data_IF_484034797203
#
_entry.id   IF_484034797203
#
_cell.length_a   1.000
_cell.length_b   1.000
_cell.length_c   1.000
_cell.angle_alpha   90.00
_cell.angle_beta   90.00
_cell.angle_gamma   90.00
#
_symmetry.space_group_name_H-M   'P 1'
#
loop_
_entity.id
_entity.type
_entity.pdbx_description
1 polymer ?
#
# COMPACT_ATOMS: atom_id res chain seq x y z
N UNK A 1 -9.24 24.05 12.29
CA UNK A 1 -8.23 24.74 12.63
C UNK A 1 -7.90 24.93 14.44
N UNK A 2 -6.38 25.32 14.54
CA UNK A 2 -6.23 25.05 15.61
C UNK A 2 -6.23 26.63 16.82
N UNK A 3 -6.40 26.29 18.19
CA UNK A 3 -6.75 27.68 19.03
C UNK A 3 -5.72 28.51 18.91
N UNK A 4 -6.30 29.95 18.59
CA UNK A 4 -4.93 30.95 18.43
C UNK A 4 -3.76 31.40 19.79
N UNK A 5 -4.70 30.86 21.15
CA UNK A 5 -3.82 30.61 22.12
C UNK A 5 -3.01 29.43 21.89
N UNK A 6 -3.21 28.81 21.56
CA UNK A 6 -1.95 27.58 21.60
C UNK A 6 -0.46 27.58 22.59
N UNK A 7 0.01 28.85 21.79
CA UNK A 7 1.43 29.28 21.83
C UNK A 7 1.42 29.57 23.81
N UNK A 8 0.14 29.44 24.44
CA UNK A 8 0.41 29.90 25.82
C UNK A 8 0.38 28.33 26.58
N UNK A 9 -0.06 27.42 25.59
CA UNK A 9 0.66 26.24 26.48
C UNK A 9 2.04 25.36 26.92
N UNK A 10 2.49 26.43 27.01
CA UNK A 10 3.97 26.24 27.45
C UNK A 10 4.62 24.87 28.12
N UNK A 11 3.68 24.15 28.95
CA UNK A 11 3.80 22.38 29.39
C UNK A 11 3.30 21.37 28.63
N UNK A 12 2.67 21.74 26.92
CA UNK A 12 2.49 21.13 26.11
C UNK A 12 3.22 20.25 25.60
N UNK A 13 3.19 18.77 25.93
CA UNK A 13 3.77 17.83 25.45
C UNK A 13 3.56 17.29 24.18
N UNK A 14 2.55 16.75 23.54
CA UNK A 14 1.74 16.17 22.91
C UNK A 14 1.14 16.96 22.02
N UNK A 15 0.68 16.76 21.07
CA UNK A 15 0.02 17.65 20.03
C UNK A 15 -0.20 16.67 18.66
N UNK A 16 -1.39 15.99 18.49
CA UNK A 16 -1.48 15.34 17.37
C UNK A 16 -2.54 15.57 16.60
N UNK A 17 -2.44 15.78 15.34
CA UNK A 17 -3.60 16.49 14.68
C UNK A 17 -3.33 15.22 13.45
N UNK A 18 -5.02 14.63 13.59
CA UNK A 18 -4.91 13.58 12.45
C UNK A 18 -4.76 13.96 10.60
N UNK A 19 -3.87 12.89 10.92
CA UNK A 19 -3.21 12.96 9.37
C UNK A 19 -3.70 11.15 9.12
N UNK A 20 -4.36 10.97 8.08
CA UNK A 20 -5.16 9.82 8.00
C UNK A 20 -4.00 8.73 7.71
N UNK A 21 -3.23 8.10 8.84
CA UNK A 21 -2.39 6.77 8.57
C UNK A 21 -3.26 5.57 7.64
N UNK A 22 -2.68 5.78 6.39
CA UNK A 22 -3.15 4.73 5.22
C UNK A 22 -2.03 4.66 4.39
N UNK A 23 -1.50 3.55 4.64
CA UNK A 23 -0.33 3.05 3.64
C UNK A 23 -0.97 2.64 1.98
N UNK A 24 -2.35 2.91 1.63
CA UNK A 24 -2.72 2.72 0.63
C UNK A 24 -2.83 4.95 -0.22
N UNK A 25 -2.66 4.25 -1.17
CA UNK A 25 -2.67 5.72 -1.96
C UNK A 25 -4.36 6.34 -2.29
N UNK A 26 -5.28 6.86 -0.88
CA UNK A 26 -6.21 7.51 -1.16
C UNK A 26 -5.78 8.44 0.27
N UNK A 27 -4.74 9.63 0.27
CA UNK A 27 -4.94 10.29 1.61
C UNK A 27 -5.37 12.11 1.09
N UNK A 28 -6.71 11.41 1.57
CA UNK A 28 -7.42 13.11 1.95
C UNK A 28 -6.71 14.50 2.36
N UNK A 29 -7.21 15.30 1.87
CA UNK A 29 -6.03 16.61 2.22
C UNK A 29 -6.59 16.94 3.87
N UNK A 30 -5.21 17.23 4.52
CA UNK A 30 -5.91 17.34 5.72
C UNK A 30 -6.94 18.83 5.87
N UNK A 31 -7.84 18.41 7.04
CA UNK A 31 -8.62 19.92 7.30
C UNK A 31 -8.21 20.84 7.83
N UNK A 32 -6.76 20.66 8.37
CA UNK A 32 -6.12 21.86 9.04
C UNK A 32 -5.39 22.52 7.49
N UNK A 33 -6.00 23.70 7.70
CA UNK A 33 -4.70 24.74 6.43
C UNK A 33 -3.78 25.29 6.87
N UNK A 34 -3.59 25.86 7.77
CA UNK A 34 -2.24 26.44 8.57
C UNK A 34 -2.10 26.13 10.29
N UNK A 35 -0.92 26.57 10.36
CA UNK A 35 -0.49 26.43 12.13
C UNK A 35 -0.64 27.77 12.61
N UNK A 36 -1.01 28.16 14.29
CA UNK A 36 -1.16 29.17 14.69
C UNK A 36 0.54 30.06 15.37
N UNK A 37 0.44 31.00 14.97
CA UNK A 37 1.72 31.44 15.57
C UNK A 37 1.97 31.29 16.51
N UNK A 38 3.48 30.78 16.82
CA UNK A 38 3.99 31.16 18.79
C UNK A 38 3.83 29.46 18.78
N UNK A 39 3.81 28.32 17.79
CA UNK A 39 4.13 27.04 18.40
C UNK A 39 5.50 26.54 18.74
N UNK A 40 6.63 27.63 17.83
CA UNK A 40 7.88 27.36 18.26
C UNK A 40 7.97 27.80 19.68
N UNK A 41 7.11 28.46 20.63
CA UNK A 41 7.39 28.55 22.33
C UNK A 41 7.45 27.87 22.60
N UNK A 42 6.61 26.57 22.42
CA UNK A 42 6.09 24.93 22.57
C UNK A 42 6.96 24.45 23.51
N UNK A 43 8.50 24.47 23.59
CA UNK A 43 10.04 24.11 23.69
C UNK A 43 9.81 22.64 24.36
N UNK A 44 8.88 22.24 25.19
CA UNK A 44 8.45 20.98 26.11
C UNK A 44 7.74 20.32 25.10
N UNK A 45 7.27 20.72 23.93
CA UNK A 45 6.69 19.50 23.12
C UNK A 45 7.60 18.68 22.62
N UNK A 46 6.98 17.29 22.51
CA UNK A 46 7.39 16.11 22.22
C UNK A 46 7.06 15.52 20.96
N UNK A 47 5.67 15.48 20.57
CA UNK A 47 5.16 14.97 19.73
C UNK A 47 4.61 15.98 19.17
N UNK A 48 5.33 16.24 17.84
CA UNK A 48 3.94 17.22 16.75
C UNK A 48 3.84 16.48 15.51
N UNK A 49 2.46 15.93 15.41
CA UNK A 49 2.36 14.49 14.35
C UNK A 49 2.16 15.36 13.14
N UNK A 50 1.76 16.99 12.90
CA UNK A 50 1.56 17.71 12.01
C UNK A 50 2.30 19.00 11.78
N UNK A 51 2.67 19.68 10.82
CA UNK A 51 2.99 21.35 10.85
C UNK A 51 2.98 21.29 9.30
N UNK A 52 2.48 22.64 9.46
CA UNK A 52 1.26 23.04 7.69
C UNK A 52 2.14 24.70 7.65
N UNK A 53 3.04 24.56 6.60
CA UNK A 53 3.41 26.11 6.14
C UNK A 53 2.36 26.38 5.07
N UNK A 54 2.01 28.08 5.78
CA UNK A 54 1.19 28.51 4.86
C UNK A 54 1.57 29.94 4.28
N UNK A 55 0.82 31.14 3.74
CA UNK A 55 1.31 32.21 3.45
C UNK A 55 0.17 32.97 3.89
N UNK A 56 -0.82 32.43 4.40
CA UNK A 56 -1.97 32.94 5.91
C UNK A 56 -0.89 34.14 6.68
N UNK A 57 -1.47 35.02 6.92
CA UNK A 57 -1.02 36.11 8.06
C UNK A 57 -0.93 35.90 8.94
N UNK A 58 -1.63 35.13 10.27
CA UNK A 58 -1.43 34.29 10.92
C UNK A 58 -1.22 32.99 11.16
N UNK A 59 -0.07 32.77 10.28
CA UNK A 59 -0.10 31.56 9.65
C UNK A 59 1.76 31.12 10.65
N UNK A 60 2.11 30.01 11.41
CA UNK A 60 3.49 30.34 11.57
C UNK A 60 4.26 29.66 9.93
N UNK A 61 5.60 30.36 10.42
CA UNK A 61 6.44 30.23 9.45
C UNK A 61 7.09 28.44 9.80
N UNK A 62 7.75 28.26 8.98
CA UNK A 62 8.77 27.19 8.91
C UNK A 62 9.68 27.11 10.02
N UNK A 63 9.87 27.96 10.03
CA UNK A 63 11.53 28.45 10.61
C UNK A 63 10.96 28.64 12.60
N UNK A 64 9.23 28.22 12.66
CA UNK A 64 9.22 27.77 14.23
C UNK A 64 9.32 26.66 14.48
N UNK A 65 9.73 25.86 13.93
CA UNK A 65 10.39 24.17 14.11
C UNK A 65 11.87 24.65 14.67
N UNK A 66 12.59 25.80 14.26
CA UNK A 66 13.95 25.92 15.34
C UNK A 66 14.17 25.49 16.43
N UNK A 67 13.18 25.78 17.47
CA UNK A 67 13.38 25.59 19.07
C UNK A 67 12.84 24.37 19.58
N UNK A 68 12.02 23.66 18.78
CA UNK A 68 11.52 22.46 18.73
C UNK A 68 12.42 21.17 18.88
N UNK A 69 13.47 21.21 19.64
CA UNK A 69 14.61 20.11 19.50
C UNK A 69 14.13 18.78 20.15
N UNK A 70 13.08 18.51 21.01
CA UNK A 70 12.74 17.47 21.75
C UNK A 70 11.51 16.98 20.78
N UNK A 71 11.15 17.15 20.14
CA UNK A 71 10.20 16.76 18.94
C UNK A 71 11.12 14.99 18.93
N UNK A 72 10.17 14.04 19.20
CA UNK A 72 10.28 12.41 18.81
C UNK A 72 9.17 11.56 18.01
N UNK A 73 9.70 11.05 17.48
CA UNK A 73 8.27 10.32 16.57
C UNK A 73 8.56 10.20 15.36
N UNK A 74 7.37 10.97 15.17
CA UNK A 74 6.45 11.27 13.64
C UNK A 74 6.63 12.50 13.39
N UNK A 75 6.67 13.42 12.23
CA UNK A 75 6.72 14.63 12.13
C UNK A 75 6.35 14.38 10.47
N UNK A 76 4.79 15.35 9.88
CA UNK A 76 4.42 15.82 8.88
C UNK A 76 4.50 17.53 8.55
N UNK A 77 5.65 17.04 7.28
CA UNK A 77 5.26 18.41 6.83
C UNK A 77 4.72 18.93 5.59
N UNK A 78 3.57 19.77 6.05
CA UNK A 78 2.26 19.90 4.83
C UNK A 78 2.96 21.28 4.18
N UNK A 79 2.56 21.97 2.85
CA UNK A 79 2.63 23.26 2.21
C UNK A 79 3.98 23.82 1.99
N UNK A 80 5.00 22.71 1.64
CA UNK A 80 6.52 23.19 1.61
C UNK A 80 6.59 24.02 0.42
N UNK A 81 5.68 24.41 -0.80
CA UNK A 81 5.57 25.33 -1.72
C UNK A 81 5.57 26.23 -1.27
N UNK A 82 4.82 26.67 -0.56
CA UNK A 82 4.67 28.17 0.78
C UNK A 82 6.29 28.56 1.20
N UNK A 83 6.96 27.72 1.20
CA UNK A 83 8.75 28.67 1.68
C UNK A 83 8.93 29.35 0.19
N UNK A 84 8.83 30.53 0.87
CA UNK A 84 9.61 31.74 0.12
C UNK A 84 10.72 31.52 -0.28
N UNK A 85 11.80 31.73 1.07
CA UNK A 85 12.88 31.23 1.68
C UNK A 85 13.58 30.25 1.68
N UNK A 86 14.28 29.53 1.27
CA UNK A 86 15.40 28.55 1.86
C UNK A 86 16.09 28.96 3.05
N UNK A 87 16.41 29.92 3.30
CA UNK A 87 17.28 30.31 4.46
C UNK A 87 15.97 30.18 5.85
N UNK A 88 14.83 30.05 5.31
CA UNK A 88 13.54 30.00 6.96
C UNK A 88 13.25 28.35 6.73
N UNK A 89 13.15 27.77 5.47
CA UNK A 89 13.73 26.50 6.00
C UNK A 89 14.63 25.75 6.37
N UNK A 90 15.67 26.11 6.14
CA UNK A 90 16.84 25.83 7.12
C UNK A 90 17.20 26.04 8.62
N UNK A 91 16.07 27.40 9.34
CA UNK A 91 16.22 27.61 10.47
C UNK A 91 14.78 26.62 10.97
N UNK A 92 14.06 25.84 10.44
CA UNK A 92 13.66 24.20 10.66
C UNK A 92 14.33 23.68 11.54
N UNK A 93 15.59 23.54 11.30
CA UNK A 93 16.88 22.68 11.79
C UNK A 93 16.56 21.19 12.62
N UNK A 94 15.90 20.61 10.79
CA UNK A 94 15.50 19.41 11.06
C UNK A 94 16.79 18.42 11.60
N UNK A 95 18.34 19.03 10.81
CA UNK A 95 19.24 17.99 11.42
C UNK A 95 19.35 17.86 13.18
N UNK A 96 18.94 18.79 13.94
CA UNK A 96 18.94 18.79 15.16
C UNK A 96 18.03 17.71 16.14
N UNK A 97 17.09 17.26 15.08
CA UNK A 97 16.06 16.77 16.10
C UNK A 97 16.21 15.70 16.15
N UNK A 98 17.34 14.76 16.96
CA UNK A 98 17.69 13.57 16.76
C UNK A 98 16.88 12.44 17.43
N UNK A 99 15.68 12.60 17.73
CA UNK A 99 14.42 11.74 18.42
C UNK A 99 13.51 11.89 17.24
N UNK A 100 13.49 12.43 16.03
CA UNK A 100 12.62 12.00 15.07
C UNK A 100 12.72 10.90 14.33
N UNK A 101 12.02 9.76 14.57
CA UNK A 101 12.47 8.44 13.62
C UNK A 101 11.54 8.36 12.14
N UNK A 102 10.62 9.32 12.07
CA UNK A 102 9.71 9.43 10.66
C UNK A 102 9.63 10.84 10.37
N UNK A 103 10.02 11.03 8.85
CA UNK A 103 9.42 12.38 8.28
C UNK A 103 9.01 12.67 7.04
N UNK A 104 7.71 13.21 6.89
CA UNK A 104 7.02 13.27 5.73
C UNK A 104 6.86 14.28 5.24
N UNK A 105 7.96 14.80 4.20
CA UNK A 105 7.86 15.93 3.46
C UNK A 105 6.96 16.20 2.59
N UNK A 106 5.97 16.89 2.59
CA UNK A 106 4.43 17.07 1.37
C UNK A 106 4.69 18.22 0.59
N UNK A 107 4.77 18.78 -0.89
CA UNK A 107 4.49 19.47 -1.62
C UNK A 107 2.83 19.40 -1.83
N UNK A 108 2.37 20.71 -2.46
CA UNK A 108 1.17 20.11 -3.06
C UNK A 108 0.44 19.62 -4.05
N UNK A 109 -0.45 19.16 -4.49
CA UNK A 109 -0.78 18.17 -6.18
C UNK A 109 0.47 17.24 -5.99
N UNK A 110 0.28 15.97 -4.83
CA UNK A 110 0.74 15.30 -5.17
C UNK A 110 -0.69 14.17 -5.75
N UNK A 111 -1.58 14.84 -6.27
CA UNK A 111 -2.42 13.99 -7.02
C UNK A 111 -2.89 14.62 -8.08
N UNK A 112 -2.60 15.64 -8.54
CA UNK A 112 -2.91 16.45 -9.51
C UNK A 112 -2.06 16.52 -10.48
N UNK A 113 -2.89 16.84 -11.28
CA UNK A 113 -1.62 16.72 -13.07
C UNK A 113 -1.24 17.98 -13.01
N UNK A 114 -1.66 19.10 -12.30
CA UNK A 114 -1.13 20.55 -12.41
C UNK A 114 0.31 20.71 -12.10
N UNK A 115 1.64 20.69 -13.03
CA UNK A 115 2.63 21.37 -13.27
C UNK A 115 2.89 22.49 -12.53
N UNK A 116 3.03 22.39 -10.81
CA UNK A 116 3.24 23.28 -10.10
C UNK A 116 5.28 24.07 -10.24
N UNK A 117 5.41 24.72 -11.30
CA UNK A 117 6.91 25.40 -11.03
C UNK A 117 6.90 25.98 -9.83
N UNK A 118 7.89 25.47 -9.00
CA UNK A 118 8.27 25.85 -7.99
C UNK A 118 10.00 26.37 -8.40
N UNK A 119 10.72 27.73 -8.32
CA UNK A 119 11.59 27.97 -8.52
C UNK A 119 12.74 27.69 -7.63
N UNK A 120 12.62 27.55 -6.18
CA UNK A 120 13.63 27.41 -5.12
C UNK A 120 13.25 26.05 -5.00
N UNK A 121 12.64 25.03 -5.12
CA UNK A 121 12.13 23.56 -4.38
C UNK A 121 13.21 22.90 -4.21
N UNK A 122 14.51 22.90 -4.73
CA UNK A 122 15.86 22.27 -4.76
C UNK A 122 16.45 22.81 -3.71
N UNK A 123 16.38 24.01 -3.38
CA UNK A 123 17.12 24.74 -2.46
C UNK A 123 16.78 24.77 -0.91
N UNK A 124 15.18 24.94 -0.91
CA UNK A 124 14.17 24.42 0.01
C UNK A 124 14.40 22.64 0.21
N UNK A 125 14.19 21.97 -0.33
CA UNK A 125 14.40 20.70 0.25
C UNK A 125 16.05 20.58 0.63
N UNK A 126 17.03 20.92 -0.38
CA UNK A 126 18.42 20.68 0.48
C UNK A 126 18.38 21.47 1.85
N UNK A 127 17.69 22.42 2.27
CA UNK A 127 17.83 23.06 3.79
C UNK A 127 17.14 22.35 4.56
N UNK A 128 16.31 21.27 4.18
CA UNK A 128 15.25 20.52 4.69
C UNK A 128 16.06 19.12 5.51
N UNK A 129 17.10 19.14 5.37
CA UNK A 129 18.18 17.65 5.51
C UNK A 129 17.88 17.40 7.35
N UNK A 130 17.19 16.46 7.18
CA UNK A 130 16.86 15.32 9.01
C UNK A 130 19.21 14.93 8.58
N UNK A 131 18.75 14.34 9.87
CA UNK A 131 19.44 13.40 10.69
C UNK A 131 19.41 12.10 10.90
N UNK A 132 18.37 12.17 11.42
CA UNK A 132 18.33 11.10 12.64
C UNK A 132 17.02 10.08 12.43
N UNK A 133 16.72 10.10 11.15
CA UNK A 133 15.26 9.55 10.28
C UNK A 133 15.69 8.13 10.38
N UNK A 134 14.92 7.05 10.60
CA UNK A 134 14.71 6.03 9.80
C UNK A 134 13.63 5.58 9.07
N UNK A 135 12.67 6.81 8.52
CA UNK A 135 11.20 6.58 7.68
C UNK A 135 11.82 7.93 6.96
N UNK A 136 11.90 8.22 5.38
CA UNK A 136 11.81 9.77 4.72
C UNK A 136 10.65 9.03 4.26
N UNK A 137 9.65 10.21 3.89
CA UNK A 137 8.69 10.20 2.73
C UNK A 137 8.90 11.63 1.91
N UNK A 138 9.00 11.46 0.76
CA UNK A 138 8.63 13.10 -0.01
C UNK A 138 7.62 13.02 -1.05
N UNK A 139 6.63 13.94 -1.07
CA UNK A 139 5.93 13.65 -1.99
C UNK A 139 5.65 14.86 -2.77
N UNK A 140 5.38 14.83 -4.15
CA UNK A 140 4.65 16.20 -5.02
C UNK A 140 6.18 16.93 -5.13
N UNK A 141 7.87 16.34 -4.94
CA UNK A 141 8.54 17.25 -5.15
C UNK A 141 8.71 17.66 -6.79
N UNK A 142 8.38 19.20 -6.46
CA UNK A 142 8.68 19.12 -8.41
C UNK A 142 10.26 19.97 -9.21
N UNK A 143 11.04 19.45 -8.44
CA UNK A 143 12.34 20.23 -8.79
C UNK A 143 12.61 18.92 -9.41
N UNK A 144 13.89 19.22 -10.62
CA UNK A 144 14.73 18.53 -11.59
C UNK A 144 15.55 17.11 -10.95
N UNK A 145 16.10 17.59 -9.43
CA UNK A 145 17.00 16.40 -9.14
C UNK A 145 16.95 16.86 -7.89
N UNK A 146 16.97 15.36 -6.88
CA UNK A 146 17.09 15.10 -5.65
C UNK A 146 18.29 16.28 -4.87
N UNK A 147 17.48 16.51 -3.42
CA UNK A 147 19.42 16.82 -3.10
C UNK A 147 20.17 16.17 -2.43
N UNK A 148 21.21 16.50 -2.11
CA UNK A 148 22.94 15.79 -1.88
C UNK A 148 22.65 14.49 -1.15
N UNK A 149 22.08 15.20 0.00
CA UNK A 149 21.35 14.12 1.24
C UNK A 149 20.45 13.05 0.81
N UNK A 150 19.64 13.36 -0.06
CA UNK A 150 18.69 12.04 -0.33
C UNK A 150 19.29 11.04 -1.34
N UNK A 151 19.51 9.79 -0.18
CA UNK A 151 20.28 8.40 -0.96
C UNK A 151 21.72 8.53 -0.05
N UNK A 152 21.90 9.67 0.18
CA UNK A 152 23.29 9.73 1.00
C UNK A 152 23.70 8.66 2.39
N UNK A 153 24.38 7.63 2.05
CA UNK A 153 24.62 7.14 3.71
C UNK A 153 25.50 7.56 4.71
N UNK A 154 26.21 8.95 4.82
CA UNK A 154 26.93 10.19 5.33
C UNK A 154 25.89 11.06 5.95
N UNK A 155 24.27 11.51 5.11
CA UNK A 155 23.69 12.08 5.48
C UNK A 155 22.65 11.37 5.98
N UNK A 156 22.28 10.42 6.32
CA UNK A 156 20.61 9.75 6.83
C UNK A 156 21.77 8.32 7.00
N UNK A 157 22.50 7.93 8.01
CA UNK A 157 23.21 7.26 8.40
C UNK A 157 22.33 5.72 9.06
N UNK A 158 20.50 5.94 9.88
CA UNK A 158 20.20 5.41 10.15
C UNK A 158 18.53 5.01 9.31
N UNK A 159 18.75 5.38 7.61
CA UNK A 159 17.77 5.71 6.82
C UNK A 159 17.67 3.79 6.54
N UNK A 160 16.30 3.40 7.03
CA UNK A 160 16.02 1.97 6.80
C UNK A 160 14.87 1.85 5.57
N UNK A 161 13.91 2.81 5.73
CA UNK A 161 13.19 3.20 4.60
C UNK A 161 13.17 4.49 3.68
N UNK A 162 12.66 4.46 2.49
CA UNK A 162 12.26 5.82 1.69
C UNK A 162 11.58 5.47 0.49
N UNK A 163 10.31 6.64 0.83
CA UNK A 163 9.16 6.52 -0.37
C UNK A 163 9.71 7.69 -1.14
N UNK A 164 9.23 7.59 -2.52
CA UNK A 164 9.32 8.83 -3.13
C UNK A 164 7.85 8.60 -4.08
N UNK A 165 6.63 9.88 -4.02
CA UNK A 165 6.36 9.82 -4.43
C UNK A 165 5.67 10.91 -5.35
N UNK A 166 5.18 10.92 -6.20
CA UNK A 166 4.26 12.12 -7.66
C UNK A 166 5.50 12.56 -7.73
N UNK A 167 7.06 12.26 -8.12
CA UNK A 167 7.85 13.08 -8.66
C UNK A 167 7.86 13.41 -10.16
N UNK A 168 6.96 14.51 -10.82
CA UNK A 168 6.72 14.53 -12.38
C UNK A 168 8.30 14.77 -12.88
N UNK A 169 9.12 15.39 -12.30
CA UNK A 169 10.44 16.10 -12.62
C UNK A 169 11.73 15.45 -12.72
N UNK A 170 11.54 14.63 -11.42
CA UNK A 170 13.42 14.07 -11.21
C UNK A 170 13.59 13.36 -12.14
N UNK A 171 14.72 13.47 -12.68
CA UNK A 171 15.41 13.09 -13.67
C UNK A 171 16.68 12.16 -12.75
N UNK A 172 17.14 12.79 -11.61
CA UNK A 172 18.04 11.55 -11.25
C UNK A 172 17.89 11.45 -9.33
N UNK A 173 18.99 10.87 -9.08
CA UNK A 173 19.81 10.88 -8.15
C UNK A 173 20.91 12.09 -7.80
N UNK A 174 21.17 12.85 -6.67
CA UNK A 174 22.00 13.46 -6.44
C UNK A 174 23.56 12.83 -7.48
N UNK A 175 24.27 14.05 -7.88
CA UNK A 175 25.20 13.57 -8.79
C UNK A 175 26.43 13.00 -8.34
N UNK A 176 26.51 13.53 -6.45
CA UNK A 176 27.78 12.61 -6.31
C UNK A 176 27.50 11.51 -5.99
N UNK A 177 26.48 10.79 -5.75
CA UNK A 177 26.43 9.10 -4.93
C UNK A 177 25.62 8.53 -5.47
N UNK A 178 25.79 7.67 -6.24
CA UNK A 178 25.15 6.84 -7.46
C UNK A 178 24.90 5.47 -6.07
N UNK A 179 24.92 5.19 -4.69
CA UNK A 179 24.62 4.55 -4.12
C UNK A 179 24.02 4.88 -2.85
N UNK A 180 22.31 4.55 -2.76
CA UNK A 180 21.68 4.81 -1.67
C UNK A 180 22.49 3.92 -0.57
N UNK A 181 22.18 3.99 0.81
CA UNK A 181 22.28 3.72 1.76
C UNK A 181 22.34 2.07 2.14
N UNK A 182 23.58 1.62 2.23
CA UNK A 182 23.50 -0.28 2.38
C UNK A 182 22.62 -0.17 3.81
N UNK A 183 22.15 0.48 4.33
CA UNK A 183 21.00 0.34 5.71
C UNK A 183 19.57 0.37 5.22
N UNK A 184 19.56 0.49 3.69
CA UNK A 184 18.37 0.63 3.30
C UNK A 184 17.68 -0.63 3.12
N UNK A 185 16.32 -0.57 3.82
CA UNK A 185 15.33 -2.06 3.50
C UNK A 185 14.23 -1.91 2.77
N UNK A 186 13.43 -0.46 2.75
CA UNK A 186 12.27 -0.44 2.30
C UNK A 186 12.52 0.63 1.06
N UNK A 187 12.20 0.22 0.04
CA UNK A 187 11.92 1.84 -0.94
C UNK A 187 10.74 1.53 -2.00
N UNK A 188 10.00 2.46 -1.53
CA UNK A 188 8.84 3.11 -2.40
C UNK A 188 8.82 3.66 -3.52
N UNK A 189 9.07 3.88 -4.41
CA UNK A 189 8.53 4.71 -5.52
C UNK A 189 7.08 4.55 -6.16
N UNK A 190 6.82 5.37 -6.51
CA UNK A 190 5.22 5.71 -6.83
C UNK A 190 4.77 7.42 -7.96
N UNK A 191 4.69 7.03 -9.22
CA UNK A 191 4.46 8.14 -9.77
C UNK A 191 5.86 9.06 -10.24
N UNK A 192 7.22 8.62 -10.48
CA UNK A 192 8.38 9.09 -10.95
C UNK A 192 8.66 8.84 -12.07
N UNK A 193 8.44 9.62 -13.24
CA UNK A 193 8.21 8.89 -14.72
C UNK A 193 9.74 9.27 -15.36
N UNK A 194 10.43 10.13 -14.82
CA UNK A 194 11.99 10.80 -15.04
C UNK A 194 12.74 9.85 -14.28
N UNK A 195 12.76 9.38 -13.06
CA UNK A 195 13.52 9.01 -12.06
C UNK A 195 13.77 7.25 -12.58
N UNK A 196 15.19 7.22 -13.14
CA UNK A 196 15.60 6.10 -12.99
C UNK A 196 16.15 5.45 -11.45
N UNK A 197 15.75 4.13 -11.60
CA UNK A 197 16.83 3.31 -10.21
C UNK A 197 18.10 3.17 -10.37
N UNK A 198 18.94 3.60 -9.28
CA UNK A 198 20.44 3.40 -9.33
C UNK A 198 20.76 1.97 -9.35
N UNK A 199 21.94 1.62 -9.93
CA UNK A 199 21.86 -0.12 -10.79
C UNK A 199 23.02 0.34 -10.20
N UNK A 200 24.13 -1.16 -9.20
CA UNK A 200 23.48 -2.18 -8.63
C UNK A 200 22.15 -1.05 -7.39
N UNK A 201 21.31 -1.72 -7.40
CA UNK A 201 20.32 -1.45 -5.89
C UNK A 201 21.12 -2.14 -4.79
N UNK A 202 21.27 -1.51 -3.66
CA UNK A 202 21.21 -2.37 -2.21
C UNK A 202 20.86 -3.59 -2.14
N UNK A 203 21.72 -4.52 -1.82
CA UNK A 203 21.23 -6.08 -1.34
C UNK A 203 20.76 -5.77 -0.10
N UNK A 204 20.87 -5.15 0.59
CA UNK A 204 19.99 -4.59 2.32
C UNK A 204 18.56 -4.71 1.52
N UNK A 205 17.72 -4.52 0.91
CA UNK A 205 16.57 -4.13 0.40
C UNK A 205 15.86 -5.14 0.29
N UNK A 206 14.92 -5.43 1.07
CA UNK A 206 13.71 -6.56 1.61
C UNK A 206 12.55 -6.64 1.53
N UNK A 207 11.93 -4.99 0.87
CA UNK A 207 10.58 -4.44 0.25
C UNK A 207 11.19 -3.08 -0.70
N UNK A 208 10.68 -3.91 -1.75
CA UNK A 208 10.34 -3.18 -2.70
C UNK A 208 8.90 -2.63 -3.49
N UNK A 209 8.91 -1.07 -3.56
CA UNK A 209 7.45 -0.99 -4.46
C UNK A 209 7.85 -0.53 -5.80
N UNK A 210 6.97 -0.68 -6.92
CA UNK A 210 7.51 0.70 -8.07
C UNK A 210 5.97 0.57 -8.33
N UNK A 211 5.89 1.80 -8.86
CA UNK A 211 4.38 2.23 -9.42
C UNK A 211 4.11 2.94 -10.53
N UNK A 212 3.42 3.30 -10.83
CA UNK A 212 2.67 4.51 -11.75
C UNK A 212 3.70 5.68 -12.85
N UNK A 213 3.73 5.42 -13.72
CA UNK A 213 5.33 5.84 -14.51
C UNK A 213 6.41 5.54 -14.24
N UNK A 214 6.92 5.57 -13.39
CA UNK A 214 8.20 4.17 -13.09
C UNK A 214 8.61 3.09 -14.58
N UNK A 215 9.69 3.09 -14.82
CA UNK A 215 10.30 2.04 -15.83
C UNK A 215 9.20 0.66 -15.51
N UNK A 216 8.06 0.11 -16.26
CA UNK A 216 7.78 -1.34 -16.03
C UNK A 216 8.58 -2.47 -16.40
N UNK A 217 10.14 -1.87 -16.83
CA UNK A 217 11.13 -2.59 -17.19
C UNK A 217 11.35 -4.11 -16.10
N UNK A 218 11.50 -3.51 -14.78
CA UNK A 218 11.69 -3.56 -13.55
C UNK A 218 13.20 -4.45 -13.57
N UNK A 219 14.43 -4.29 -14.68
CA UNK A 219 15.48 -4.33 -14.75
C UNK A 219 16.56 -4.26 -13.16
N UNK A 220 15.93 -3.31 -12.54
CA UNK A 220 16.69 -3.02 -11.51
C UNK A 220 16.60 -4.21 -10.38
N UNK A 221 15.36 -5.23 -10.25
CA UNK A 221 15.11 -6.37 -9.53
C UNK A 221 15.83 -7.10 -9.63
N UNK A 222 16.53 -7.48 -10.54
CA UNK A 222 17.45 -8.93 -10.77
C UNK A 222 18.02 -9.00 -10.48
N UNK A 223 19.09 -8.29 -9.36
CA UNK A 223 19.85 -8.83 -8.59
C UNK A 223 19.35 -8.57 -7.00
N UNK A 224 18.12 -8.21 -6.65
CA UNK A 224 17.59 -8.13 -5.00
C UNK A 224 17.53 -9.72 -4.61
N UNK A 225 18.49 -10.29 -4.31
CA UNK A 225 18.51 -11.99 -4.03
C UNK A 225 17.59 -12.00 -2.73
N UNK A 226 17.60 -10.83 -2.04
CA UNK A 226 17.15 -11.10 -0.53
C UNK A 226 15.49 -10.69 -0.72
N UNK A 227 15.16 -10.04 -1.57
CA UNK A 227 13.83 -9.13 -1.75
C UNK A 227 12.50 -10.39 -1.17
N UNK A 228 11.61 -9.85 -0.34
CA UNK A 228 10.87 -10.81 0.53
C UNK A 228 9.01 -10.13 0.31
N UNK A 229 9.31 -8.70 -0.14
CA UNK A 229 8.12 -8.39 0.00
C UNK A 229 8.30 -7.29 -1.75
N UNK A 230 7.38 -7.84 -2.96
CA UNK A 230 7.51 -6.75 -4.03
C UNK A 230 6.16 -6.58 -4.11
N UNK A 231 6.17 -5.25 -4.63
CA UNK A 231 4.64 -4.32 -4.83
C UNK A 231 4.78 -3.43 -6.28
N UNK A 232 3.65 -3.95 -7.37
CA UNK A 232 3.74 -3.62 -8.65
C UNK A 232 2.24 -2.87 -8.78
N UNK A 233 2.77 -1.29 -8.76
CA UNK A 233 1.44 -0.23 -8.90
C UNK A 233 1.29 0.33 -9.62
N UNK A 234 -0.24 0.10 -10.74
CA UNK A 234 -0.42 1.34 -11.49
C UNK A 234 0.43 1.20 -12.73
N UNK A 235 0.95 0.51 -13.19
CA UNK A 235 1.11 -0.24 -14.82
C UNK A 235 -0.04 -0.25 -15.48
N UNK A 236 -0.84 0.83 -15.61
CA UNK A 236 -1.84 0.55 -16.62
C UNK A 236 -1.88 0.74 -17.57
N UNK A 237 -0.67 0.56 -18.63
CA UNK A 237 -0.26 0.60 -20.11
C UNK A 237 0.25 -0.79 -20.68
N UNK A 238 0.95 -1.27 -19.18
CA UNK A 238 1.16 -2.56 -19.50
C UNK A 238 0.15 -4.18 -19.63
N UNK A 239 0.89 -4.86 -20.98
CA UNK A 239 -0.35 -5.76 -20.98
C UNK A 239 0.29 -7.27 -20.56
N UNK A 240 1.52 -7.21 -20.12
CA UNK A 240 2.38 -8.28 -19.96
C UNK A 240 3.67 -8.06 -18.47
N UNK A 241 3.79 -8.26 -17.17
CA UNK A 241 4.71 -7.63 -16.38
C UNK A 241 6.09 -8.61 -17.60
N UNK A 242 7.28 -8.13 -17.02
CA UNK A 242 8.78 -8.36 -17.33
C UNK A 242 9.20 -9.58 -16.62
N UNK A 243 9.69 -10.97 -17.54
CA UNK A 243 9.59 -12.23 -16.88
C UNK A 243 11.00 -12.45 -16.31
N UNK A 244 12.08 -11.88 -16.72
CA UNK A 244 13.33 -12.34 -16.59
C UNK A 244 13.85 -11.86 -14.97
N UNK A 245 13.06 -10.49 -14.78
CA UNK A 245 13.65 -9.75 -13.59
C UNK A 245 13.02 -11.04 -12.03
N UNK A 246 11.83 -11.10 -12.69
CA UNK A 246 11.49 -11.49 -11.58
C UNK A 246 12.01 -13.00 -11.18
N UNK A 247 12.59 -14.09 -11.90
CA UNK A 247 13.17 -15.30 -12.20
C UNK A 247 14.12 -15.57 -10.66
N UNK A 248 14.63 -14.39 -10.82
CA UNK A 248 16.16 -14.52 -9.12
C UNK A 248 15.18 -14.06 -8.20
N UNK A 249 14.02 -14.04 -7.72
CA UNK A 249 13.24 -13.57 -6.28
C UNK A 249 12.97 -14.99 -5.49
N UNK A 250 13.87 -15.79 -5.70
CA UNK A 250 13.87 -16.96 -4.56
C UNK A 250 13.16 -17.46 -3.30
N UNK A 251 13.50 -15.24 -2.41
CA UNK A 251 13.16 -15.20 -1.46
C UNK A 251 11.79 -14.35 -0.92
N UNK A 252 11.19 -14.55 -2.29
CA UNK A 252 9.88 -13.66 -2.40
C UNK A 252 9.12 -14.00 -1.19
N UNK A 253 8.08 -13.56 -0.23
CA UNK A 253 7.15 -13.79 0.41
C UNK A 253 6.16 -13.64 -0.16
N UNK A 254 5.99 -11.87 -0.03
CA UNK A 254 4.79 -11.20 -0.37
C UNK A 254 4.92 -10.63 -2.18
N UNK A 255 3.44 -11.10 -2.56
CA UNK A 255 3.68 -10.20 -4.02
C UNK A 255 2.62 -9.44 -4.13
N UNK A 256 2.45 -8.13 -4.76
CA UNK A 256 0.98 -7.63 -4.76
C UNK A 256 1.39 -6.89 -5.93
N UNK A 257 0.07 -6.71 -6.69
CA UNK A 257 -0.01 -6.35 -7.69
C UNK A 257 -0.93 -5.90 -8.22
N UNK A 258 -1.05 -4.09 -8.19
CA UNK A 258 -2.27 -3.20 -8.25
C UNK A 258 -2.26 -2.44 -9.01
N UNK A 259 -3.52 -1.58 -9.45
CA UNK A 259 -4.29 -0.85 -10.65
C UNK A 259 -3.43 -1.42 -11.89
N UNK A 260 -3.12 -2.50 -12.59
CA UNK A 260 -2.93 -2.78 -13.87
C UNK A 260 -3.75 -2.84 -14.67
N UNK A 261 -4.74 -2.06 -15.36
CA UNK A 261 -5.86 -2.23 -16.15
C UNK A 261 -5.79 -3.17 -17.43
N UNK A 262 -4.61 -3.11 -17.90
CA UNK A 262 -4.44 -3.58 -19.72
C UNK A 262 -3.83 -4.53 -19.24
N UNK A 263 -3.11 -5.37 -17.65
CA UNK A 263 -2.50 -6.42 -17.80
C UNK A 263 -3.48 -7.15 -18.04
N UNK A 264 -2.91 -8.31 -19.54
CA UNK A 264 -3.96 -9.77 -19.51
C UNK A 264 -3.65 -10.83 -19.09
N UNK A 265 -2.62 -10.85 -18.22
CA UNK A 265 -1.77 -12.38 -17.91
C UNK A 265 -0.55 -12.12 -16.97
N UNK A 266 -0.61 -13.09 -15.89
CA UNK A 266 0.77 -13.02 -15.53
C UNK A 266 1.90 -13.48 -15.59
N UNK A 267 3.06 -13.18 -15.62
CA UNK A 267 3.97 -13.46 -15.78
C UNK A 267 4.56 -15.47 -15.71
N UNK A 268 4.96 -16.07 -16.85
CA UNK A 268 4.97 -17.39 -16.61
C UNK A 268 6.38 -17.75 -15.54
N UNK A 269 7.29 -16.97 -15.62
CA UNK A 269 8.32 -17.16 -14.25
C UNK A 269 7.88 -16.97 -12.59
N UNK A 270 6.86 -16.46 -12.38
CA UNK A 270 5.94 -16.97 -11.52
C UNK A 270 5.82 -17.63 -10.62
N UNK A 271 6.42 -18.87 -11.71
CA UNK A 271 5.89 -20.47 -10.95
C UNK A 271 7.60 -20.74 -10.92
N UNK A 272 8.47 -19.79 -10.46
CA UNK A 272 10.13 -20.17 -9.95
C UNK A 272 9.33 -19.43 -8.37
N UNK A 273 9.01 -18.92 -8.07
CA UNK A 273 8.76 -18.35 -7.01
C UNK A 273 7.45 -18.85 -5.48
N UNK A 274 8.19 -20.35 -5.69
CA UNK A 274 7.79 -21.25 -4.81
C UNK A 274 7.66 -20.87 -3.47
N UNK A 275 8.31 -20.21 -3.05
CA UNK A 275 8.72 -19.26 -1.50
C UNK A 275 7.39 -18.38 -1.27
N UNK A 276 6.48 -17.78 -1.92
CA UNK A 276 5.62 -16.68 -2.26
C UNK A 276 4.29 -17.38 -1.24
N UNK A 277 4.00 -16.74 -0.22
CA UNK A 277 3.21 -16.95 1.26
C UNK A 277 1.83 -16.17 0.70
N UNK A 278 2.00 -15.17 0.33
CA UNK A 278 0.75 -14.37 0.10
C UNK A 278 0.76 -13.68 -1.30
N UNK A 279 -0.53 -13.28 -2.05
CA UNK A 279 -0.55 -13.05 -3.43
C UNK A 279 -1.51 -12.17 -3.39
N UNK A 280 -1.77 -10.82 -3.73
CA UNK A 280 -2.21 -9.83 -3.90
C UNK A 280 -2.84 -8.88 -5.33
N UNK A 281 -3.81 -9.28 -6.08
CA UNK A 281 -4.38 -8.66 -7.12
C UNK A 281 -5.65 -7.86 -6.89
N UNK A 282 -5.30 -6.70 -7.44
CA UNK A 282 -6.21 -5.55 -6.68
C UNK A 282 -6.07 -4.59 -8.33
N UNK A 283 -7.44 -4.51 -8.81
CA UNK A 283 -7.85 -3.64 -9.35
C UNK A 283 -7.11 -3.61 -11.06
N UNK A 284 -7.08 -5.21 -11.81
CA UNK A 284 -6.39 -5.52 -12.67
C UNK A 284 -7.64 -5.51 -13.55
N UNK A 285 -8.22 -4.44 -14.16
CA UNK A 285 -9.45 -4.86 -14.83
C UNK A 285 -9.19 -5.30 -16.04
N UNK A 286 -8.33 -5.20 -17.19
CA UNK A 286 -7.75 -6.76 -18.40
C UNK A 286 -7.59 -7.60 -17.98
N UNK A 287 -7.37 -8.19 -16.72
CA UNK A 287 -7.10 -9.57 -16.37
C UNK A 287 -7.35 -10.89 -16.67
N UNK A 288 -7.15 -11.59 -17.85
CA UNK A 288 -8.19 -12.45 -18.26
C UNK A 288 -7.91 -14.12 -17.54
N UNK A 289 -6.87 -14.15 -17.32
CA UNK A 289 -6.27 -15.68 -16.51
C UNK A 289 -5.16 -15.41 -15.85
N UNK A 290 -5.53 -16.22 -14.60
CA UNK A 290 -4.22 -16.45 -13.61
C UNK A 290 -3.53 -17.82 -14.04
N UNK A 291 -3.92 -18.10 -15.08
CA UNK A 291 -3.97 -19.84 -15.21
C UNK A 291 -2.50 -20.53 -15.29
N UNK A 292 -1.29 -20.01 -15.58
CA UNK A 292 0.25 -20.42 -15.62
C UNK A 292 0.81 -19.92 -14.51
N UNK A 293 1.02 -17.94 -14.00
CA UNK A 293 1.24 -18.05 -12.94
C UNK A 293 1.56 -18.76 -11.77
N UNK A 294 0.20 -18.94 -11.39
CA UNK A 294 -0.14 -19.88 -9.91
C UNK A 294 0.65 -21.05 -9.50
N UNK A 295 0.81 -21.72 -10.94
CA UNK A 295 0.84 -23.35 -10.90
C UNK A 295 1.91 -23.85 -9.98
N UNK A 296 2.99 -23.04 -9.68
CA UNK A 296 4.00 -23.45 -8.68
C UNK A 296 4.49 -22.91 -7.25
N UNK A 297 3.24 -22.23 -7.54
CA UNK A 297 3.04 -21.13 -6.04
C UNK A 297 2.30 -22.29 -4.62
N UNK A 298 3.11 -23.44 -4.46
CA UNK A 298 3.02 -24.20 -3.58
C UNK A 298 2.83 -23.59 -2.18
N UNK A 299 3.85 -23.00 -1.78
CA UNK A 299 3.67 -22.33 -0.32
C UNK A 299 2.66 -20.97 -0.31
N UNK A 300 1.97 -21.13 -1.32
CA UNK A 300 1.12 -20.18 -1.37
C UNK A 300 -0.14 -20.66 -0.12
N UNK A 301 -0.17 -19.27 1.04
CA UNK A 301 -1.64 -19.38 2.31
C UNK A 301 -2.66 -18.64 2.26
N UNK A 302 -2.08 -17.26 1.41
CA UNK A 302 -3.44 -16.27 1.12
C UNK A 302 -3.23 -15.44 -0.34
N UNK A 303 -4.17 -15.72 -1.26
CA UNK A 303 -4.65 -15.91 -2.17
C UNK A 303 -5.84 -14.74 -1.93
N UNK A 304 -5.66 -13.24 -2.36
CA UNK A 304 -6.21 -11.95 -2.02
C UNK A 304 -6.66 -11.39 -3.52
N UNK A 305 -8.17 -11.43 -4.47
CA UNK A 305 -8.38 -10.31 -5.29
C UNK A 305 -9.34 -9.74 -5.08
N UNK A 306 -9.28 -8.30 -6.00
CA UNK A 306 -10.62 -7.18 -5.83
C UNK A 306 -10.56 -6.59 -7.18
N UNK A 307 -11.45 -6.72 -7.79
CA UNK A 307 -12.15 -5.49 -8.97
C UNK A 307 -10.91 -5.93 -10.16
N UNK A 308 -11.52 -7.52 -10.61
CA UNK A 308 -10.65 -7.57 -11.70
C UNK A 308 -11.78 -8.03 -12.67
N UNK A 309 -12.27 -6.83 -13.23
CA UNK A 309 -13.18 -6.86 -14.59
C UNK A 309 -13.47 -7.70 -15.65
N UNK A 310 -12.08 -8.73 -16.63
CA UNK A 310 -12.36 -9.56 -17.39
C UNK A 310 -11.67 -10.90 -17.16
N UNK A 311 -11.95 -11.03 -15.84
CA UNK A 311 -11.60 -12.62 -14.63
C UNK A 311 -12.38 -13.18 -14.82
N UNK A 312 -12.62 -14.44 -15.54
CA UNK A 312 -13.44 -14.80 -16.35
C UNK A 312 -13.63 -16.32 -15.49
N UNK A 313 -12.10 -17.16 -15.25
CA UNK A 313 -12.31 -18.40 -14.37
C UNK A 313 -10.82 -18.47 -13.75
N UNK A 314 -10.83 -19.38 -12.72
CA UNK A 314 -9.55 -19.62 -11.94
C UNK A 314 -8.95 -20.91 -12.04
N UNK A 315 -9.94 -21.56 -13.34
CA UNK A 315 -9.00 -23.28 -13.52
C UNK A 315 -9.74 -23.34 -15.11
N UNK A 316 -8.93 -24.07 -15.62
CA UNK A 316 -9.55 -25.65 -15.63
C UNK A 316 -8.24 -26.28 -14.89
N UNK A 317 -7.06 -25.85 -14.38
CA UNK A 317 -6.16 -26.46 -13.34
C UNK A 317 -5.47 -25.76 -12.31
N UNK A 318 -5.41 -24.83 -12.20
CA UNK A 318 -4.25 -24.08 -11.52
C UNK A 318 -3.85 -23.58 -10.23
N UNK A 319 -5.27 -24.44 -9.91
CA UNK A 319 -5.53 -24.55 -7.84
C UNK A 319 -5.21 -25.85 -7.11
N UNK A 320 -5.16 -26.84 -8.80
CA UNK A 320 -4.88 -28.19 -7.91
C UNK A 320 -3.85 -28.17 -7.21
N UNK A 321 -2.41 -27.29 -7.39
CA UNK A 321 -1.19 -27.22 -6.30
C UNK A 321 -1.16 -26.43 -5.35
N UNK A 322 -2.11 -25.50 -5.55
CA UNK A 322 -2.61 -24.75 -4.09
C UNK A 322 -3.01 -25.03 -2.64
N UNK A 323 -2.18 -26.19 -2.40
CA UNK A 323 -2.59 -26.94 -1.55
C UNK A 323 -2.60 -26.71 -0.09
N UNK A 324 -1.58 -26.04 0.03
CA UNK A 324 -1.00 -25.01 1.51
C UNK A 324 -1.78 -23.22 1.22
N UNK A 325 -3.12 -23.60 0.70
CA UNK A 325 -4.18 -22.33 1.03
C UNK A 325 -5.01 -22.60 1.94
N UNK A 326 -4.98 -21.02 2.76
CA UNK A 326 -5.81 -21.34 4.27
C UNK A 326 -6.89 -19.88 3.62
N UNK A 327 -6.40 -19.26 3.19
CA UNK A 327 -7.19 -17.79 2.93
C UNK A 327 -7.47 -17.80 0.98
N UNK A 328 -8.89 -17.40 1.25
CA UNK A 328 -9.34 -16.66 -0.20
C UNK A 328 -10.14 -16.29 0.00
N UNK A 329 -9.86 -14.59 -0.80
CA UNK A 329 -10.63 -13.74 -0.51
C UNK A 329 -11.02 -12.90 -1.75
N UNK A 330 -12.31 -12.95 -2.55
CA UNK A 330 -12.23 -12.68 -3.57
C UNK A 330 -13.49 -11.55 -3.70
N UNK A 331 -13.43 -10.45 -4.48
CA UNK A 331 -14.15 -8.99 -4.32
C UNK A 331 -14.20 -8.62 -5.59
N UNK A 332 -15.88 -8.60 -5.81
CA UNK A 332 -16.24 -7.45 -6.96
C UNK A 332 -15.40 -8.13 -8.50
N UNK A 333 -15.49 -9.03 -8.91
CA UNK A 333 -15.35 -9.96 -9.93
C UNK A 333 -16.20 -10.28 -10.63
N UNK A 334 -16.98 -9.15 -11.38
CA UNK A 334 -18.14 -9.20 -11.82
C UNK A 334 -18.06 -10.56 -13.41
N UNK A 335 -17.13 -10.66 -13.93
CA UNK A 335 -17.22 -11.59 -14.74
C UNK A 335 -16.98 -13.55 -14.71
N UNK A 336 -16.31 -13.27 -13.02
CA UNK A 336 -16.03 -14.41 -12.44
C UNK A 336 -16.44 -15.70 -12.25
N UNK A 337 -17.17 -16.89 -13.33
CA UNK A 337 -17.84 -17.81 -13.40
C UNK A 337 -17.08 -18.95 -12.22
N UNK A 338 -17.30 -17.97 -11.11
CA UNK A 338 -16.66 -19.58 -9.54
C UNK A 338 -17.27 -20.62 -9.73
N UNK A 339 -18.31 -21.42 -10.36
CA UNK A 339 -18.67 -22.98 -10.55
C UNK A 339 -17.70 -23.29 -11.41
N UNK A 340 -16.59 -22.96 -12.36
CA UNK A 340 -15.95 -23.48 -12.55
C UNK A 340 -14.57 -23.60 -12.01
N UNK A 341 -14.60 -23.46 -10.98
CA UNK A 341 -13.38 -23.27 -10.27
C UNK A 341 -13.23 -24.85 -9.17
N UNK A 342 -12.16 -25.80 -9.48
CA UNK A 342 -12.14 -27.11 -8.70
C UNK A 342 -11.77 -26.70 -7.03
N UNK A 343 -12.60 -26.71 -6.09
CA UNK A 343 -12.45 -26.25 -4.60
C UNK A 343 -11.71 -28.22 -4.34
N UNK A 344 -11.65 -28.93 -5.06
CA UNK A 344 -11.26 -30.14 -4.08
C UNK A 344 -9.98 -30.35 -3.20
N UNK A 345 -9.18 -29.88 -4.11
CA UNK A 345 -8.00 -29.67 -4.16
C UNK A 345 -7.15 -28.76 -2.84
N UNK A 346 -8.32 -27.37 -2.61
CA UNK A 346 -7.88 -26.69 -1.72
C UNK A 346 -7.87 -27.38 0.04
N UNK A 347 -7.40 -28.39 0.46
CA UNK A 347 -7.30 -29.16 1.59
C UNK A 347 -7.14 -28.51 2.81
N UNK A 348 -6.43 -27.51 2.84
CA UNK A 348 -5.78 -26.33 4.06
C UNK A 348 -6.51 -25.20 3.64
N UNK A 349 -8.04 -25.16 3.39
CA UNK A 349 -8.64 -23.41 3.08
C UNK A 349 -9.69 -23.53 4.27
N UNK A 350 -8.98 -22.63 5.36
CA UNK A 350 -9.66 -22.18 6.08
C UNK A 350 -10.69 -20.96 5.96
N UNK A 351 -9.97 -20.07 5.68
CA UNK A 351 -11.28 -18.75 5.44
C UNK A 351 -11.65 -18.75 3.99
N UNK A 352 -12.88 -18.46 3.27
CA UNK A 352 -13.43 -18.17 2.19
C UNK A 352 -13.96 -17.09 2.35
N UNK A 353 -14.03 -15.91 1.71
CA UNK A 353 -14.81 -14.92 1.28
C UNK A 353 -15.24 -14.29 -0.18
N UNK A 354 -16.58 -14.45 -0.29
CA UNK A 354 -17.30 -13.64 -1.87
C UNK A 354 -17.63 -12.73 -1.85
N UNK A 355 -17.25 -11.96 -1.68
CA UNK A 355 -17.88 -9.82 -1.93
C UNK A 355 -17.94 -9.41 -3.00
N UNK A 356 -19.27 -9.30 -3.55
CA UNK A 356 -20.20 -8.62 -4.68
C UNK A 356 -19.46 -9.35 -6.01
N UNK A 357 -19.93 -10.62 -6.24
CA UNK A 357 -19.81 -11.68 -6.89
C UNK A 357 -21.22 -11.89 -7.48
N UNK A 358 -21.91 -11.03 -8.98
CA UNK A 358 -22.78 -11.46 -9.52
C UNK A 358 -23.01 -12.63 -10.56
N UNK A 359 -21.84 -13.47 -10.34
CA UNK A 359 -21.97 -14.86 -11.67
C UNK A 359 -22.09 -15.90 -10.26
N UNK A 360 -22.51 -15.71 -9.30
CA UNK A 360 -22.66 -16.41 -8.04
C UNK A 360 -23.76 -16.57 -7.84
N UNK A 361 -24.60 -17.76 -8.20
CA UNK A 361 -25.63 -18.20 -8.20
C UNK A 361 -26.07 -19.99 -7.22
N UNK A 362 -24.67 -20.19 -6.99
CA UNK A 362 -25.14 -21.06 -6.03
C UNK A 362 -23.54 -21.23 -5.60
N UNK A 363 -23.28 -22.34 -4.55
CA UNK A 363 -21.62 -22.42 -4.11
C UNK A 363 -21.30 -23.54 -4.89
N UNK A 364 -20.06 -23.55 -5.58
CA UNK A 364 -19.62 -24.97 -5.97
C UNK A 364 -19.63 -26.19 -4.72
N UNK A 365 -20.04 -27.09 -5.76
CA UNK A 365 -20.18 -28.98 -5.05
C UNK A 365 -18.74 -28.95 -4.32
N UNK A 366 -17.57 -28.68 -4.93
CA UNK A 366 -16.36 -29.46 -4.45
C UNK A 366 -15.75 -28.47 -3.27
N UNK A 367 -16.73 -27.24 -2.33
CA UNK A 367 -16.39 -26.99 -1.31
C UNK A 367 -16.40 -28.32 -0.96
N UNK A 368 -17.69 -28.90 -0.36
CA UNK A 368 -18.35 -30.01 0.61
C UNK A 368 -16.35 -30.77 0.42
N UNK A 369 -15.85 -31.02 -0.26
CA UNK A 369 -14.25 -31.48 0.07
C UNK A 369 -13.10 -30.67 1.08
N UNK A 370 -13.74 -29.44 1.40
CA UNK A 370 -12.47 -28.87 2.10
C UNK A 370 -13.10 -28.65 3.81
N UNK A 371 -12.73 -29.74 3.97
CA UNK A 371 -13.13 -30.17 5.24
C UNK A 371 -12.31 -28.55 6.58
N UNK A 372 -11.32 -28.24 6.35
CA UNK A 372 -10.90 -27.20 7.16
C UNK A 372 -11.81 -25.86 7.40
N UNK A 373 -12.78 -25.23 6.64
CA UNK A 373 -13.42 -24.14 6.43
C UNK A 373 -13.93 -24.02 7.79
N UNK A 374 -13.15 -23.09 8.12
CA UNK A 374 -13.67 -22.57 9.56
C UNK A 374 -14.73 -21.00 9.19
N UNK A 375 -14.50 -20.46 8.60
CA UNK A 375 -15.31 -19.10 8.10
C UNK A 375 -15.21 -19.19 6.50
N UNK A 376 -16.91 -19.25 6.07
CA UNK A 376 -17.27 -18.66 4.86
C UNK A 376 -18.36 -17.44 4.98
N UNK A 377 -17.80 -16.29 4.32
CA UNK A 377 -18.50 -14.81 3.95
C UNK A 377 -19.10 -15.04 2.90
N UNK A 378 -19.98 -14.37 2.68
CA UNK A 378 -20.58 -14.33 1.86
C UNK A 378 -21.68 -12.81 1.18
N UNK A 379 -21.11 -11.94 0.76
CA UNK A 379 -21.62 -10.76 0.77
C UNK A 379 -21.67 -10.22 -0.57
N UNK A 380 -23.04 -9.31 -0.38
CA UNK A 380 -23.34 -8.40 -1.48
C UNK A 380 -23.50 -9.47 -3.03
N UNK A 381 -23.58 -10.99 -3.25
CA UNK A 381 -23.95 -11.90 -4.22
C UNK A 381 -25.20 -12.01 -4.41
N UNK A 382 -26.07 -10.85 -5.22
CA UNK A 382 -27.19 -10.79 -5.39
C UNK A 382 -27.97 -11.66 -6.38
N UNK A 383 -27.30 -12.18 -7.02
CA UNK A 383 -28.05 -13.98 -7.44
C UNK A 383 -27.80 -15.03 -7.15
N UNK A 384 -27.21 -14.90 -5.73
CA UNK A 384 -27.05 -16.13 -4.70
C UNK A 384 -28.49 -16.56 -4.27
N UNK A 385 -29.06 -17.51 -4.75
CA UNK A 385 -30.54 -18.43 -4.37
C UNK A 385 -30.81 -18.75 -3.67
N UNK A 386 -29.83 -19.75 -3.20
CA UNK A 386 -29.71 -21.32 -2.49
C UNK A 386 -28.29 -21.77 -1.62
N UNK A 387 -28.19 -21.50 -0.70
CA UNK A 387 -27.25 -22.49 -0.29
C UNK A 387 -27.19 -23.91 -0.14
N UNK A 388 -26.19 -24.90 -0.08
CA UNK A 388 -26.06 -25.81 0.09
C UNK A 388 -26.48 -26.60 1.40
N UNK A 389 -27.02 -27.83 1.64
CA UNK A 389 -27.16 -28.30 2.66
C UNK A 389 -25.97 -29.02 3.14
N UNK A 390 -24.62 -29.23 2.39
CA UNK A 390 -23.20 -30.16 2.77
C UNK A 390 -22.67 -28.99 3.86
N UNK A 391 -23.11 -27.63 3.33
CA UNK A 391 -21.85 -26.85 4.51
C UNK A 391 -22.76 -27.04 6.25
N UNK A 392 -23.75 -27.85 6.22
CA UNK A 392 -24.16 -28.11 7.87
C UNK A 392 -23.60 -29.31 8.08
N UNK A 393 -22.69 -29.59 7.01
CA UNK A 393 -21.62 -31.53 7.32
C UNK A 393 -20.50 -30.96 7.43
N UNK A 394 -20.16 -29.65 7.07
CA UNK A 394 -18.81 -29.12 7.11
C UNK A 394 -18.23 -29.69 8.85
N UNK A 395 -17.00 -29.93 8.95
CA UNK A 395 -16.62 -30.43 10.62
C UNK A 395 -16.12 -29.50 10.91
N UNK A 396 -15.33 -28.27 10.57
CA UNK A 396 -14.92 -27.31 10.68
C UNK A 396 -15.39 -25.94 10.81
N UNK A 397 -16.83 -26.04 10.49
CA UNK A 397 -16.98 -24.47 9.90
C UNK A 397 -17.69 -23.96 11.23
N UNK A 398 -17.41 -22.35 11.75
CA UNK A 398 -17.42 -22.09 13.25
C UNK A 398 -18.11 -21.07 12.93
N UNK A 399 -18.15 -20.07 11.47
CA UNK A 399 -19.16 -19.11 10.85
C UNK A 399 -19.20 -19.02 9.69
N UNK A 400 -20.71 -18.40 9.23
CA UNK A 400 -21.21 -18.31 8.03
C UNK A 400 -22.04 -16.65 8.13
N UNK A 401 -21.46 -16.02 6.88
CA UNK A 401 -21.90 -14.28 7.49
C UNK A 401 -21.79 -14.62 5.97
N UNK A 402 -23.57 -14.34 5.70
CA UNK A 402 -24.26 -14.01 4.62
C UNK A 402 -25.19 -12.48 4.26
N UNK A 403 -24.41 -11.60 4.38
CA UNK A 403 -24.84 -10.03 4.26
C UNK A 403 -25.50 -9.38 3.02
N UNK A 404 -26.34 -9.14 2.55
CA UNK A 404 -26.45 -8.04 1.45
C UNK A 404 -27.17 -9.26 0.05
N UNK A 405 -27.26 -10.53 0.35
CA UNK A 405 -27.16 -11.50 -0.74
C UNK A 405 -29.17 -11.55 -1.41
N UNK A 406 -29.46 -12.16 -2.23
CA UNK A 406 -30.76 -12.22 -2.69
C UNK A 406 -31.68 -12.75 -1.14
N UNK A 407 -32.66 -11.90 -1.19
CA UNK A 407 -33.88 -12.10 0.14
C UNK A 407 -34.32 -13.47 -0.02
N UNK A 408 -34.58 -14.58 -0.97
CA UNK A 408 -35.11 -15.59 -0.29
C UNK A 408 -33.94 -16.68 0.25
N UNK A 409 -32.77 -16.04 0.23
CA UNK A 409 -31.68 -16.66 0.94
C UNK A 409 -32.21 -16.48 3.16
N UNK A 410 -32.94 -15.46 2.85
CA UNK A 410 -33.08 -14.52 4.22
C UNK A 410 -34.31 -16.01 5.49
N UNK A 411 -35.12 -16.31 4.17
CA UNK A 411 -35.94 -17.54 5.17
C UNK A 411 -35.42 -19.10 5.41
N UNK A 412 -34.66 -19.11 4.84
CA UNK A 412 -33.39 -20.48 4.72
C UNK A 412 -32.36 -20.33 5.66
N UNK A 413 -31.86 -19.14 5.85
CA UNK A 413 -30.67 -18.59 6.79
C UNK A 413 -31.41 -18.80 8.56
N UNK A 414 -32.64 -18.31 8.44
CA UNK A 414 -33.30 -18.73 9.98
C UNK A 414 -33.03 -19.64 10.40
N UNK A 415 -33.35 -20.89 9.47
CA UNK A 415 -33.26 -22.31 9.95
C UNK A 415 -31.61 -22.27 10.48
N UNK A 416 -30.67 -22.47 10.28
CA UNK A 416 -29.66 -22.35 10.45
C UNK A 416 -28.64 -21.21 11.36
N UNK A 417 -29.72 -20.44 11.92
CA UNK A 417 -29.18 -19.55 13.20
C UNK A 417 -29.94 -20.81 14.40
N UNK A 418 -30.36 -21.98 14.42
CA UNK A 418 -30.72 -23.38 15.05
C UNK A 418 -29.46 -23.97 15.56
N UNK A 419 -28.45 -23.82 14.66
CA UNK A 419 -27.12 -24.62 14.70
C UNK A 419 -26.32 -24.04 15.90
N UNK A 420 -26.23 -25.29 16.67
CA UNK A 420 -25.82 -24.65 18.26
C UNK A 420 -24.47 -23.61 18.12
N UNK A 421 -23.39 -23.92 16.89
CA UNK A 421 -21.98 -23.75 16.94
C UNK A 421 -21.56 -22.74 15.62
N UNK A 422 -22.87 -22.37 14.67
CA UNK A 422 -22.33 -21.80 13.78
C UNK A 422 -23.12 -20.36 14.21
N UNK A 423 -22.07 -19.57 13.96
CA UNK A 423 -21.88 -18.09 13.79
C UNK A 423 -23.01 -17.45 12.61
N UNK A 424 -23.96 -17.38 12.26
CA UNK A 424 -25.20 -16.38 11.23
C UNK A 424 -25.03 -15.18 11.28
N UNK A 425 -24.51 -14.26 10.51
CA UNK A 425 -24.61 -12.96 10.67
C UNK A 425 -25.67 -12.54 9.32
N UNK A 426 -26.75 -11.94 9.64
CA UNK A 426 -27.51 -11.79 8.22
C UNK A 426 -27.92 -10.24 8.48
N UNK A 427 -27.33 -8.84 7.99
CA UNK A 427 -27.97 -7.85 7.43
C UNK A 427 -28.21 -7.73 6.32
N UNK A 428 -29.81 -7.08 5.84
CA UNK A 428 -30.07 -6.58 4.96
C UNK A 428 -30.47 -4.83 5.29
N UNK A 429 -29.30 -4.25 5.05
CA UNK A 429 -29.65 -2.51 4.96
C UNK A 429 -30.45 -2.63 3.59
N UNK A 430 -31.83 -1.54 3.82
CA UNK A 430 -32.47 -1.54 2.93
C UNK A 430 -31.82 -0.42 1.90
#
# INVERSE_FOLDING_TARGET
MLPKNLSKMRKLRKLVIGSDNYIYINMEDPKLTHMPMGIGELTCLKQLSTFVVSQLSDSAGIQELEKLDHLEGELTINGIQNVVDHRDAYKANLRSKENLSCLDLRWPGGWSDVEIECNNSKDVLEALQPHSVEHLRIYGYPGAMLPGWVGSSTALPKLTSLGLYNMPNVEGWSSECLLLPSCLQNLYLYNCPKLKLPTPLPSSITRLTVGKGNDPSLESVENLHNLSDLRITGFDQVETLPEAPLRNLTRLQVLEICNCDKLKRLPTELENLSTVTTLFIYRCGGLESLTEGLRNLTSLEGLRMANCGSLKSLSESSLQHLTALQKLDIWDCPELEIMSMDFQHLISLEDLLLDWLPQLMSLPEEIKHVRRLQTLDIRVCKNLRKLPEWLLELPALTSLRVLQCHPELHRRCEDWNRIPLLRVENRVEF
#
